data_IF_075630553122
#
_entry.id   IF_075630553122
#
_cell.length_a   1.000
_cell.length_b   1.000
_cell.length_c   1.000
_cell.angle_alpha   90.00
_cell.angle_beta   90.00
_cell.angle_gamma   90.00
#
_symmetry.space_group_name_H-M   'P 1'
#
loop_
_entity.id
_entity.type
_entity.pdbx_description
1 polymer ?
#
# COMPACT_ATOMS: atom_id res chain seq x y z
N UNK A 1 1.14 19.73 -20.75
CA UNK A 1 2.52 20.12 -20.16
C UNK A 1 2.73 20.69 -19.08
N UNK A 2 1.99 20.50 -17.92
CA UNK A 2 1.75 21.24 -17.04
C UNK A 2 3.15 20.73 -15.81
N UNK A 3 3.38 22.41 -15.42
CA UNK A 3 4.89 22.50 -15.04
C UNK A 3 3.90 22.88 -12.87
N UNK A 4 4.36 20.97 -12.65
CA UNK A 4 4.19 21.18 -11.55
C UNK A 4 5.16 21.88 -10.50
N UNK A 5 4.73 23.09 -9.88
CA UNK A 5 5.64 23.79 -8.86
C UNK A 5 5.42 23.13 -7.33
N UNK A 6 6.13 22.70 -6.38
CA UNK A 6 5.88 21.84 -5.45
C UNK A 6 5.80 23.40 -4.67
N UNK A 7 4.31 23.31 -4.00
CA UNK A 7 4.28 24.22 -2.92
C UNK A 7 5.66 24.24 -1.87
N UNK A 8 6.20 24.74 -1.56
CA UNK A 8 6.97 24.53 -0.15
C UNK A 8 6.36 25.21 0.85
N UNK A 9 6.02 24.91 1.84
CA UNK A 9 5.49 25.30 3.30
C UNK A 9 4.17 25.15 3.78
N UNK A 10 3.18 24.28 3.65
CA UNK A 10 2.25 24.07 4.27
C UNK A 10 2.32 22.35 4.07
N UNK A 11 2.42 22.31 5.75
CA UNK A 11 2.34 20.72 6.72
C UNK A 11 0.80 19.91 5.40
N UNK A 12 1.32 19.11 5.08
CA UNK A 12 0.14 17.99 4.65
C UNK A 12 -0.53 17.50 5.79
N UNK A 13 -1.70 17.85 6.02
CA UNK A 13 -2.77 18.09 7.73
C UNK A 13 -3.40 16.67 7.23
N UNK A 14 -3.68 16.00 7.25
CA UNK A 14 -4.95 14.92 6.93
C UNK A 14 -6.05 14.91 7.98
N UNK A 15 -6.87 15.54 7.60
CA UNK A 15 -8.25 15.41 8.12
C UNK A 15 -9.42 14.90 7.57
N UNK A 16 -9.53 14.30 6.46
CA UNK A 16 -10.09 13.69 5.75
C UNK A 16 -9.75 12.51 4.59
N UNK A 17 -10.44 11.52 3.86
CA UNK A 17 -10.58 10.72 3.07
C UNK A 17 -9.70 11.11 2.28
N UNK A 18 -9.94 12.35 1.68
CA UNK A 18 -9.68 13.11 0.08
C UNK A 18 -8.16 13.86 0.83
N UNK A 19 -7.73 14.37 2.14
CA UNK A 19 -6.67 14.62 1.94
C UNK A 19 -5.54 13.90 2.56
N UNK A 20 -5.85 12.53 3.16
CA UNK A 20 -4.97 11.41 3.16
C UNK A 20 -4.36 11.19 1.56
N UNK A 21 -5.42 10.77 0.77
CA UNK A 21 -5.13 10.29 -0.56
C UNK A 21 -4.63 11.53 -1.05
N UNK A 22 -4.42 12.84 -0.80
CA UNK A 22 -3.74 13.68 -2.13
C UNK A 22 -2.15 13.76 -0.70
N UNK A 23 -2.15 12.88 0.21
CA UNK A 23 -0.97 13.10 1.06
C UNK A 23 -0.25 12.11 0.71
N UNK A 24 -0.97 11.18 0.21
CA UNK A 24 -0.03 9.65 -0.44
C UNK A 24 0.46 10.24 -2.19
N UNK A 25 -0.71 10.64 -2.49
CA UNK A 25 -0.01 11.23 -4.18
C UNK A 25 1.19 11.89 -3.95
N UNK A 26 1.19 12.93 -3.28
CA UNK A 26 2.28 14.46 -2.87
C UNK A 26 3.40 13.62 -2.52
N UNK A 27 3.18 12.62 -1.47
CA UNK A 27 4.61 12.03 -0.77
C UNK A 27 5.18 10.61 -1.63
N UNK A 28 3.81 10.19 -2.61
CA UNK A 28 4.45 8.86 -3.53
C UNK A 28 4.62 7.50 -2.69
N UNK A 29 4.98 7.36 -1.94
CA UNK A 29 5.48 6.41 -0.77
C UNK A 29 5.30 7.19 0.62
N UNK A 30 4.26 6.37 1.63
CA UNK A 30 4.42 6.93 3.22
C UNK A 30 4.29 5.81 4.04
N UNK A 31 4.50 5.44 5.42
CA UNK A 31 4.25 4.70 6.45
C UNK A 31 2.70 5.13 6.95
N UNK A 32 1.78 4.31 7.16
CA UNK A 32 0.67 5.04 7.82
C UNK A 32 0.94 5.36 9.50
N UNK A 33 1.93 4.62 10.01
CA UNK A 33 2.23 4.91 11.71
C UNK A 33 3.80 4.86 11.60
N UNK A 34 4.35 5.67 12.29
CA UNK A 34 5.29 6.36 12.78
C UNK A 34 6.60 5.09 12.36
N UNK A 35 7.62 5.99 12.05
CA UNK A 35 8.68 5.40 11.57
C UNK A 35 9.71 5.49 11.93
N UNK A 36 11.00 4.99 11.39
CA UNK A 36 12.51 5.76 11.50
C UNK A 36 12.61 7.42 11.46
N UNK A 37 12.03 7.85 10.30
CA UNK A 37 12.09 9.36 9.73
C UNK A 37 10.64 9.69 10.19
N UNK A 38 10.99 10.37 11.10
CA UNK A 38 9.98 11.50 12.11
C UNK A 38 9.24 12.61 11.07
N UNK A 39 8.14 12.54 11.54
CA UNK A 39 7.29 13.71 10.31
C UNK A 39 6.49 12.74 9.23
N UNK A 40 7.35 11.65 8.86
CA UNK A 40 7.46 11.04 7.64
C UNK A 40 6.73 9.52 7.66
N UNK A 41 5.18 10.07 8.01
CA UNK A 41 3.89 9.13 8.28
C UNK A 41 2.33 9.61 8.16
N UNK A 42 1.34 9.04 8.05
CA UNK A 42 0.18 9.65 7.69
C UNK A 42 -0.38 9.94 9.74
N UNK A 43 -0.02 8.68 10.31
CA UNK A 43 0.11 8.94 11.92
C UNK A 43 0.41 10.15 12.26
N UNK A 44 1.50 11.05 11.98
CA UNK A 44 2.22 11.77 12.42
C UNK A 44 1.92 13.70 11.65
N UNK A 45 1.13 13.25 10.67
CA UNK A 45 0.03 13.95 9.66
C UNK A 45 -0.87 14.20 10.20
N UNK A 46 -1.73 13.62 11.12
CA UNK A 46 -2.90 13.49 11.30
C UNK A 46 -3.56 14.21 12.66
N UNK A 47 -4.08 14.96 13.11
CA UNK A 47 -4.76 15.47 14.43
C UNK A 47 -5.03 14.87 15.22
N UNK A 48 -4.60 14.59 16.23
CA UNK A 48 -5.20 13.63 17.53
C UNK A 48 -6.74 13.34 17.92
N UNK A 49 -7.45 14.73 17.30
CA UNK A 49 -8.82 14.51 17.42
C UNK A 49 -9.63 13.47 16.60
N UNK A 50 -8.91 13.01 15.54
CA UNK A 50 -9.53 12.21 14.68
C UNK A 50 -9.49 11.02 14.55
N UNK A 51 -8.12 10.39 15.89
CA UNK A 51 -8.06 9.41 16.37
C UNK A 51 -8.92 8.68 17.05
N UNK A 52 -8.75 9.72 18.25
CA UNK A 52 -9.49 9.34 19.13
C UNK A 52 -10.63 10.05 19.70
N UNK A 53 -11.35 11.02 19.24
CA UNK A 53 -12.43 11.97 19.90
C UNK A 53 -13.28 11.71 18.95
N UNK A 54 -13.43 11.35 18.06
CA UNK A 54 -14.49 11.28 17.17
C UNK A 54 -15.74 10.96 17.38
N UNK A 55 -16.65 11.92 17.36
CA UNK A 55 -18.17 11.25 17.76
C UNK A 55 -18.58 10.14 16.40
N UNK A 56 -19.80 9.55 17.62
CA UNK A 56 -19.74 7.93 16.31
C UNK A 56 -19.86 7.65 15.34
N UNK A 57 -20.16 9.13 14.56
CA UNK A 57 -20.28 9.38 12.93
C UNK A 57 -19.37 9.16 12.23
N UNK A 58 -18.20 9.53 13.04
CA UNK A 58 -17.09 10.38 12.32
C UNK A 58 -16.01 9.32 12.57
N UNK A 59 -15.65 8.65 11.10
CA UNK A 59 -14.96 7.93 10.40
C UNK A 59 -13.59 8.58 10.48
N UNK A 60 -12.43 7.79 11.44
CA UNK A 60 -11.34 8.40 11.42
C UNK A 60 -10.38 7.89 10.81
N UNK A 61 -9.14 7.90 10.42
CA UNK A 61 -7.91 7.54 9.41
C UNK A 61 -7.67 5.89 9.28
N UNK A 62 -8.13 5.60 10.48
CA UNK A 62 -8.47 3.79 9.97
C UNK A 62 -9.32 2.94 8.80
N UNK A 63 -10.80 4.15 9.00
CA UNK A 63 -11.78 4.60 7.86
C UNK A 63 -11.33 4.84 6.50
N UNK A 64 -10.33 6.42 6.87
CA UNK A 64 -10.40 6.71 4.90
C UNK A 64 -9.16 6.18 4.53
N UNK A 65 -8.40 5.40 4.90
CA UNK A 65 -7.46 4.34 3.88
C UNK A 65 -8.58 3.36 3.19
N UNK A 66 -9.39 3.11 3.12
CA UNK A 66 -10.50 2.65 2.61
C UNK A 66 -10.71 3.22 0.62
N UNK A 67 -11.02 4.54 1.43
CA UNK A 67 -11.06 5.42 0.18
C UNK A 67 -9.69 5.27 -0.62
N UNK A 68 -8.68 5.22 -0.21
CA UNK A 68 -7.29 5.10 -1.05
C UNK A 68 -7.28 4.09 -1.70
N UNK A 69 -7.91 2.97 -0.93
CA UNK A 69 -7.51 1.46 -1.34
C UNK A 69 -8.77 1.27 -2.65
N UNK A 70 -9.50 1.79 -2.63
CA UNK A 70 -10.21 1.46 -3.53
C UNK A 70 -10.71 2.27 -4.75
N UNK A 71 -9.49 3.55 -4.57
CA UNK A 71 -9.43 3.98 -5.82
C UNK A 71 -8.31 3.18 -7.06
N UNK A 72 -8.04 2.08 -6.54
CA UNK A 72 -7.36 1.16 -7.59
C UNK A 72 -5.61 2.21 -8.48
N UNK A 73 -5.10 3.13 -7.76
CA UNK A 73 -3.71 3.78 -8.24
C UNK A 73 -2.78 3.77 -6.91
N UNK A 74 -3.76 3.50 -5.53
CA UNK A 74 -2.77 3.11 -4.56
C UNK A 74 -2.51 1.88 -4.15
N UNK A 75 -1.19 1.71 -3.84
CA UNK A 75 -0.67 0.58 -2.85
C UNK A 75 -0.63 0.27 -1.63
N UNK A 76 -1.76 -0.47 -0.94
CA UNK A 76 -1.59 -0.64 0.56
C UNK A 76 -1.41 -1.80 0.78
N UNK A 77 -0.78 -1.45 2.03
CA UNK A 77 -0.33 -3.08 2.60
C UNK A 77 0.63 -2.83 3.34
N UNK A 78 1.03 -4.23 4.15
CA UNK A 78 2.61 -4.41 5.14
C UNK A 78 3.77 -4.40 4.47
N UNK A 79 4.41 -3.13 3.29
CA UNK A 79 5.62 -3.10 2.76
C UNK A 79 6.47 -2.79 3.26
N UNK A 80 6.62 -1.43 3.95
CA UNK A 80 7.84 -1.06 4.65
C UNK A 80 8.13 -1.20 5.86
N UNK A 81 8.74 -0.49 6.96
CA UNK A 81 9.24 -1.11 7.85
C UNK A 81 8.45 -1.78 9.14
N UNK A 82 9.07 -2.91 9.11
CA UNK A 82 9.03 -3.59 10.16
C UNK A 82 7.34 -4.67 9.79
N UNK A 83 7.23 -4.49 8.67
CA UNK A 83 5.74 -5.03 8.09
C UNK A 83 4.75 -4.32 8.72
N UNK A 84 5.03 -3.23 8.48
CA UNK A 84 3.86 -2.21 9.55
C UNK A 84 2.83 -1.43 7.84
N UNK A 85 1.96 -0.69 8.41
CA UNK A 85 0.97 -0.67 6.91
C UNK A 85 1.63 0.47 6.45
N UNK A 86 1.69 0.58 5.26
CA UNK A 86 1.97 1.79 4.44
C UNK A 86 0.98 1.73 3.21
N UNK A 87 1.38 2.71 2.18
CA UNK A 87 0.71 3.41 0.96
C UNK A 87 2.66 3.72 0.20
N UNK A 88 1.92 3.43 -1.19
CA UNK A 88 2.37 4.24 -2.46
C UNK A 88 1.72 4.25 -3.57
N UNK A 89 2.39 5.09 -4.49
CA UNK A 89 1.68 5.58 -5.71
C UNK A 89 2.05 3.97 -6.47
N UNK A 90 1.25 3.96 -7.71
CA UNK A 90 1.93 2.67 -8.49
C UNK A 90 2.71 2.59 -8.86
N UNK A 91 3.63 4.21 -9.40
CA UNK A 91 5.24 4.60 -9.28
C UNK A 91 6.24 4.04 -8.93
N UNK A 92 5.67 4.68 -7.06
CA UNK A 92 6.85 4.21 -6.34
C UNK A 92 7.03 2.47 -6.02
N UNK A 93 5.67 2.41 -6.12
CA UNK A 93 5.50 0.87 -5.32
C UNK A 93 6.33 -0.09 -6.19
N UNK A 94 5.90 0.19 -7.49
CA UNK A 94 6.91 -0.32 -8.65
C UNK A 94 8.55 -0.59 -8.79
N UNK A 95 8.83 0.84 -8.37
CA UNK A 95 10.09 0.83 -7.88
C UNK A 95 10.57 0.09 -6.76
N UNK A 96 9.71 0.08 -5.81
CA UNK A 96 10.25 -0.92 -4.52
C UNK A 96 10.05 -2.46 -4.77
N UNK A 97 9.07 -2.73 -5.56
CA UNK A 97 8.62 -4.26 -6.06
C UNK A 97 10.24 -4.63 -6.97
N UNK A 98 10.60 -3.91 -7.88
CA UNK A 98 11.83 -4.23 -9.09
C UNK A 98 12.41 -4.15 -7.96
N UNK A 99 13.33 -3.65 -6.73
CA UNK A 99 14.25 -3.73 -6.27
C UNK A 99 13.79 -4.96 -4.89
N UNK A 100 13.06 -5.19 -4.16
CA UNK A 100 12.83 -6.12 -3.44
C UNK A 100 12.75 -7.26 -3.97
N UNK A 101 12.45 -7.46 -5.13
CA UNK A 101 12.31 -8.92 -5.99
C UNK A 101 13.34 -9.69 -6.08
N UNK A 102 14.24 -8.45 -6.31
CA UNK A 102 15.84 -8.88 -6.72
C UNK A 102 16.42 -9.14 -5.63
N UNK A 103 16.20 -8.91 -4.49
CA UNK A 103 16.96 -9.64 -3.23
C UNK A 103 16.74 -11.07 -3.13
N UNK A 104 17.59 -12.24 -2.73
CA UNK A 104 17.30 -13.43 -2.58
C UNK A 104 16.92 -13.65 -0.81
N UNK A 105 16.74 -12.66 -0.58
CA UNK A 105 15.83 -12.50 1.26
C UNK A 105 14.50 -12.41 0.92
N UNK A 106 14.31 -11.93 -0.17
CA UNK A 106 12.49 -11.84 -0.66
C UNK A 106 11.72 -13.08 -1.71
N UNK A 107 12.86 -14.42 -1.72
CA UNK A 107 12.50 -15.22 -2.32
C UNK A 107 11.38 -16.00 -1.64
N UNK A 108 10.22 -16.19 -2.29
CA UNK A 108 9.11 -16.81 -1.61
C UNK A 108 9.40 -18.47 -1.08
N UNK A 109 9.41 -18.98 -0.13
CA UNK A 109 9.16 -20.44 0.61
C UNK A 109 8.14 -21.28 -0.34
N UNK A 110 8.22 -22.05 0.12
CA UNK A 110 7.54 -22.94 -0.77
C UNK A 110 5.78 -22.95 0.07
N UNK A 111 5.58 -22.84 1.15
CA UNK A 111 4.50 -22.43 1.82
C UNK A 111 3.94 -21.27 1.19
N UNK A 112 4.90 -20.07 0.68
CA UNK A 112 4.61 -18.58 0.26
C UNK A 112 3.94 -19.38 -1.33
N UNK A 113 4.52 -20.10 -1.83
CA UNK A 113 4.51 -19.95 -2.98
C UNK A 113 3.07 -21.11 -2.99
N UNK A 114 2.88 -22.07 -2.56
CA UNK A 114 1.38 -22.73 -2.74
C UNK A 114 0.17 -21.24 -1.94
N UNK A 115 0.48 -20.48 -1.45
CA UNK A 115 -0.69 -19.08 -0.83
C UNK A 115 -0.91 -18.32 -2.46
N UNK A 116 0.24 -18.08 -3.10
CA UNK A 116 0.80 -17.24 -4.50
C UNK A 116 -0.07 -17.99 -5.60
N UNK A 117 0.08 -19.08 -5.99
CA UNK A 117 -1.03 -20.22 -6.89
C UNK A 117 -2.25 -20.09 -6.27
N UNK A 118 -2.82 -20.63 -4.81
CA UNK A 118 -4.48 -20.10 -4.71
C UNK A 118 -4.42 -18.98 -5.01
N UNK A 119 -4.12 -17.51 -5.09
CA UNK A 119 -4.55 -16.53 -5.13
C UNK A 119 -4.17 -16.01 -6.65
N UNK A 120 -3.35 -16.74 -7.51
CA UNK A 120 -3.66 -16.76 -8.94
C UNK A 120 -4.84 -17.09 -9.49
N UNK A 121 -5.33 -18.62 -9.47
CA UNK A 121 -6.25 -19.24 -9.40
C UNK A 121 -7.71 -18.33 -9.24
N UNK A 122 -7.50 -17.81 -7.76
CA UNK A 122 -8.90 -17.16 -7.47
C UNK A 122 -8.71 -15.81 -7.61
N UNK A 123 -8.02 -14.85 -8.32
CA UNK A 123 -7.74 -13.32 -8.20
C UNK A 123 -7.30 -12.82 -6.98
N UNK A 124 -8.16 -13.44 -5.84
CA UNK A 124 -8.09 -12.88 -4.80
C UNK A 124 -8.49 -13.51 -3.69
N UNK A 125 -7.56 -13.60 -2.55
CA UNK A 125 -8.36 -14.33 -1.08
C UNK A 125 -7.91 -13.37 -0.03
N UNK A 126 -8.51 -14.13 0.96
CA UNK A 126 -8.57 -13.84 2.30
C UNK A 126 -7.63 -14.28 3.46
N UNK A 127 -7.67 -13.94 4.52
CA UNK A 127 -7.00 -14.66 5.68
C UNK A 127 -7.31 -15.74 6.10
N UNK A 128 -8.67 -15.98 5.77
CA UNK A 128 -9.20 -17.33 5.74
C UNK A 128 -8.76 -18.57 5.20
N UNK A 129 -8.87 -18.30 3.59
CA UNK A 129 -8.22 -18.99 3.07
C UNK A 129 -7.00 -19.60 2.76
N UNK A 130 -6.23 -18.54 3.19
CA UNK A 130 -4.91 -19.08 3.98
C UNK A 130 -4.83 -19.99 5.05
N UNK A 131 -5.83 -19.72 5.70
CA UNK A 131 -6.08 -20.74 6.93
C UNK A 131 -6.72 -22.10 6.81
N UNK A 132 -6.96 -22.14 5.36
CA UNK A 132 -8.03 -23.65 5.28
C UNK A 132 -6.59 -24.29 4.52
N UNK A 133 -6.31 -22.89 3.43
CA UNK A 133 -5.18 -24.14 2.74
C UNK A 133 -4.04 -24.88 3.57
N UNK A 134 -3.33 -24.24 4.20
CA UNK A 134 -2.28 -24.68 5.10
C UNK A 134 -2.45 -25.18 6.69
N UNK A 135 -3.72 -25.48 7.28
CA UNK A 135 -4.35 -25.51 8.21
C UNK A 135 -3.21 -24.89 9.27
N UNK A 136 -3.80 -23.19 9.62
CA UNK A 136 -2.80 -22.98 10.38
C UNK A 136 -3.65 -22.42 11.28
N UNK A 137 -3.34 -21.65 12.29
CA UNK A 137 -3.60 -20.54 13.32
C UNK A 137 -3.70 -19.15 12.64
N UNK A 138 -4.71 -18.26 12.76
CA UNK A 138 -4.87 -17.36 12.30
C UNK A 138 -3.34 -16.02 12.22
N UNK A 139 -2.90 -16.27 13.34
CA UNK A 139 -1.50 -15.58 13.70
C UNK A 139 -0.36 -16.08 12.54
N UNK A 140 -0.25 -17.40 12.74
CA UNK A 140 0.70 -17.78 11.19
C UNK A 140 0.35 -17.33 9.74
N UNK A 141 -1.09 -17.48 9.46
CA UNK A 141 -1.65 -16.92 8.28
C UNK A 141 -0.99 -15.06 8.05
N UNK A 142 -1.37 -14.72 9.24
CA UNK A 142 -1.21 -13.17 9.27
C UNK A 142 0.05 -12.43 9.16
N UNK A 143 1.03 -13.78 9.98
CA UNK A 143 2.69 -13.75 9.60
C UNK A 143 2.81 -13.89 8.23
N UNK A 144 2.56 -14.86 7.62
CA UNK A 144 2.88 -15.68 5.86
C UNK A 144 2.29 -14.14 5.02
N UNK A 145 1.34 -13.80 5.52
CA UNK A 145 0.61 -12.66 4.58
C UNK A 145 1.74 -11.57 4.62
N UNK A 146 2.01 -11.10 5.72
CA UNK A 146 2.45 -9.92 6.31
C UNK A 146 4.26 -10.23 5.49
N UNK A 147 5.19 -11.15 5.36
CA UNK A 147 5.89 -11.88 4.34
C UNK A 147 6.04 -11.55 3.05
N UNK A 148 4.93 -11.88 2.52
CA UNK A 148 4.39 -11.76 1.19
C UNK A 148 4.21 -10.35 0.68
N UNK A 149 3.45 -9.36 1.53
CA UNK A 149 3.61 -8.26 1.45
C UNK A 149 4.91 -7.22 1.32
N UNK A 150 5.54 -7.81 2.28
CA UNK A 150 6.75 -7.58 2.76
C UNK A 150 8.32 -8.17 1.17
N UNK A 151 7.60 -8.71 0.87
CA UNK A 151 8.72 -9.28 -0.81
C UNK A 151 7.79 -8.50 -1.99
N UNK A 152 7.08 -7.61 -1.48
CA UNK A 152 5.90 -6.91 -3.08
C UNK A 152 5.52 -8.12 -3.78
N UNK A 153 4.71 -9.05 -3.39
CA UNK A 153 4.29 -10.21 -4.34
C UNK A 153 2.95 -10.36 -3.77
N UNK A 154 2.35 -9.84 -3.13
CA UNK A 154 1.40 -9.37 -2.60
C UNK A 154 0.73 -8.05 -2.65
N UNK A 155 -0.26 -7.26 -2.38
CA UNK A 155 -1.10 -5.74 -2.17
C UNK A 155 -2.43 -6.50 -1.65
N UNK A 156 -3.04 -5.64 -0.71
CA UNK A 156 -4.34 -4.88 -0.25
C UNK A 156 -5.35 -4.92 -1.93
N UNK A 157 -5.92 -6.31 -1.84
CA UNK A 157 -7.08 -5.40 -3.44
C UNK A 157 -7.99 -4.29 -3.02
N UNK A 158 -8.84 -4.96 -1.72
CA UNK A 158 -10.08 -4.46 -0.94
C UNK A 158 -10.04 -4.49 0.43
N UNK A 159 -10.70 -3.37 1.00
CA UNK A 159 -10.84 -3.67 2.38
C UNK A 159 -12.85 -3.15 2.25
N UNK A 160 -13.40 -4.58 3.03
CA UNK A 160 -14.80 -4.15 3.20
C UNK A 160 -15.26 -4.14 4.71
N UNK A 161 -16.05 -3.02 4.52
CA UNK A 161 -16.82 -2.57 6.53
C UNK A 161 -17.49 -3.87 6.60
N UNK A 162 -17.99 -4.30 7.84
CA UNK A 162 -18.25 -5.23 8.53
C UNK A 162 -19.42 -4.84 9.24
N UNK A 163 -20.68 -4.86 9.14
CA UNK A 163 -22.46 -4.24 9.41
C UNK A 163 -22.86 -5.44 10.29
N UNK A 164 -23.06 -5.32 11.26
CA UNK A 164 -23.56 -6.77 12.26
C UNK A 164 -24.90 -5.62 13.12
N UNK A 165 -25.72 -6.80 13.39
CA UNK A 165 -27.13 -6.30 14.29
C UNK A 165 -28.20 -6.07 12.74
N UNK A 166 -29.38 -6.17 14.01
CA UNK A 166 -30.56 -5.65 13.02
C UNK A 166 -30.42 -4.32 12.44
N UNK A 167 -29.68 -3.89 13.11
CA UNK A 167 -29.82 -2.37 12.39
C UNK A 167 -28.45 -2.28 11.78
N UNK A 168 -28.02 -2.86 11.14
CA UNK A 168 -26.90 -2.85 10.45
C UNK A 168 -25.71 -2.02 10.61
N UNK A 169 -25.28 -1.57 12.13
CA UNK A 169 -24.43 -0.79 12.76
C UNK A 169 -23.20 -0.92 12.55
N UNK A 170 -22.38 -0.55 12.32
CA UNK A 170 -20.49 -0.62 12.13
C UNK A 170 -19.58 -0.36 13.03
N UNK A 171 -19.09 -1.42 13.33
CA UNK A 171 -18.15 -0.79 14.99
C UNK A 171 -16.70 -0.97 14.64
N UNK A 172 -16.11 -0.43 13.40
CA UNK A 172 -14.81 -0.38 12.65
C UNK A 172 -14.50 -1.00 12.22
N UNK A 173 -15.07 -2.93 12.17
CA UNK A 173 -14.74 -4.24 11.47
C UNK A 173 -14.26 -4.23 10.43
N UNK A 174 -13.05 -4.38 9.79
CA UNK A 174 -12.83 -4.11 8.34
C UNK A 174 -12.35 -5.63 8.03
N UNK A 175 -12.55 -6.41 6.89
CA UNK A 175 -12.14 -7.45 6.30
C UNK A 175 -11.03 -6.97 4.99
N UNK A 176 -10.03 -7.39 4.64
CA UNK A 176 -9.79 -7.45 3.57
C UNK A 176 -8.97 -8.14 2.65
N UNK A 177 -9.31 -8.53 1.34
CA UNK A 177 -8.99 -9.06 0.69
C UNK A 177 -7.70 -8.61 -0.28
N UNK A 178 -6.98 -9.94 -0.54
CA UNK A 178 -5.46 -9.56 -0.81
C UNK A 178 -4.88 -10.44 -2.80
N UNK A 179 -4.52 -9.57 -3.31
CA UNK A 179 -4.55 -9.80 -4.76
C UNK A 179 -2.92 -9.60 -5.03
N UNK A 180 -2.24 -10.22 -6.37
CA UNK A 180 -0.98 -9.48 -6.86
C UNK A 180 -0.99 -8.46 -7.34
N UNK A 181 0.15 -7.59 -7.32
CA UNK A 181 0.55 -6.37 -7.89
C UNK A 181 -0.30 -5.98 -9.29
N UNK A 182 0.53 -7.11 -9.96
CA UNK A 182 -0.07 -7.70 -11.30
C UNK A 182 -1.54 -6.82 -11.81
N UNK A 183 -1.95 -7.80 -11.03
CA UNK A 183 -4.11 -8.01 -11.16
C UNK A 183 -4.41 -6.80 -10.89
N UNK A 184 -3.97 -5.97 -9.93
CA UNK A 184 -4.30 -5.19 -9.26
C UNK A 184 -4.10 -3.90 -10.10
N UNK A 185 -2.70 -3.63 -10.79
CA UNK A 185 -2.16 -2.41 -11.13
C UNK A 185 -1.88 -2.49 -12.46
N UNK A 186 -1.77 -3.71 -13.12
CA UNK A 186 -1.30 -4.09 -14.89
C UNK A 186 -2.56 -3.92 -15.32
N UNK A 187 -2.88 -2.29 -16.04
CA UNK A 187 -4.03 -2.98 -16.83
C UNK A 187 -3.91 -2.73 -18.37
N UNK A 188 -4.22 -3.54 -19.31
CA UNK A 188 -4.09 -3.14 -20.61
C UNK A 188 -5.48 -2.06 -21.13
N UNK A 189 -4.71 -1.61 -22.12
CA UNK A 189 -5.52 -0.79 -23.08
C UNK A 189 -6.62 -1.42 -23.69
N UNK A 190 -7.66 -1.10 -23.00
CA UNK A 190 -8.97 -1.50 -24.01
C UNK A 190 -9.17 -1.47 -25.62
N UNK A 191 -9.53 -2.32 -26.52
CA UNK A 191 -10.18 -2.13 -27.55
C UNK A 191 -11.12 -1.28 -27.47
N UNK A 192 -10.90 0.13 -28.02
CA UNK A 192 -12.09 1.41 -27.78
C UNK A 192 -12.99 1.18 -29.50
N UNK A 193 -13.63 1.96 -29.49
CA UNK A 193 -14.74 2.34 -30.88
C UNK A 193 -13.53 2.91 -31.54
N UNK A 194 -13.95 2.27 -33.09
CA UNK A 194 -12.80 2.68 -34.11
C UNK A 194 -11.19 2.50 -34.11
N UNK A 195 -10.73 1.06 -33.49
CA UNK A 195 -9.59 0.95 -32.69
C UNK A 195 -8.95 1.75 -32.36
N UNK A 196 -9.00 2.47 -31.81
CA UNK A 196 -8.48 3.26 -30.79
C UNK A 196 -8.68 3.07 -29.20
N UNK A 197 -6.84 2.86 -28.72
CA UNK A 197 -7.22 2.35 -27.10
C UNK A 197 -7.83 3.15 -26.10
N UNK A 198 -8.76 2.17 -25.54
CA UNK A 198 -9.26 3.26 -24.46
C UNK A 198 -8.61 3.30 -22.89
N UNK A 199 -8.17 4.13 -22.47
CA UNK A 199 -7.26 4.32 -21.11
C UNK A 199 -5.73 4.01 -21.09
N UNK A 200 -4.90 4.61 -20.96
CA UNK A 200 -3.52 4.21 -20.65
C UNK A 200 -3.11 3.00 -19.97
N UNK A 201 -2.33 2.27 -20.53
CA UNK A 201 -2.17 0.85 -20.06
C UNK A 201 -0.95 1.62 -19.06
N UNK A 202 -0.75 0.19 -17.66
CA UNK A 202 -0.53 0.75 -16.73
C UNK A 202 0.59 -0.71 -16.52
N UNK A 203 1.75 -0.87 -16.07
CA UNK A 203 2.63 -1.35 -15.84
C UNK A 203 3.27 -1.31 -14.40
N UNK A 204 3.61 -2.52 -13.51
CA UNK A 204 4.96 -2.27 -12.57
C UNK A 204 6.10 -2.79 -13.51
N UNK A 205 6.25 -3.04 -14.46
CA UNK A 205 7.43 -3.34 -14.68
C UNK A 205 8.37 -1.51 -14.71
N UNK A 206 9.99 -1.55 -14.38
CA UNK A 206 10.72 -0.31 -14.70
C UNK A 206 11.29 -0.63 -15.86
N UNK A 207 11.74 0.10 -16.61
CA UNK A 207 13.01 0.48 -17.82
C UNK A 207 14.35 0.42 -16.90
N UNK A 208 14.81 0.39 -15.81
CA UNK A 208 15.91 0.42 -15.04
C UNK A 208 16.99 -0.81 -14.25
N UNK A 209 17.98 -0.72 -13.79
CA UNK A 209 18.05 -2.07 -12.85
C UNK A 209 17.33 -2.06 -11.36
N UNK A 210 17.47 -2.83 -10.30
CA UNK A 210 16.95 -2.94 -9.03
C UNK A 210 18.09 -2.19 -8.18
N UNK A 211 19.03 -1.50 -8.53
CA UNK A 211 19.85 -0.68 -7.80
C UNK A 211 19.71 0.65 -8.23
N UNK A 212 19.19 1.07 -9.29
CA UNK A 212 18.90 2.09 -9.81
C UNK A 212 17.55 2.64 -9.22
N UNK A 213 16.76 1.49 -9.09
CA UNK A 213 15.03 1.55 -8.73
C UNK A 213 15.46 1.95 -6.62
N UNK A 214 16.39 1.41 -5.93
CA UNK A 214 16.67 1.75 -5.18
C UNK A 214 17.30 3.04 -4.75
N UNK A 215 17.96 3.59 -5.20
CA UNK A 215 18.92 4.89 -5.57
C UNK A 215 17.62 6.06 -5.76
N UNK A 216 16.63 5.88 -6.47
CA UNK A 216 15.64 6.53 -6.57
C UNK A 216 14.44 6.57 -5.62
N UNK A 217 14.36 5.90 -5.15
CA UNK A 217 13.54 6.13 -3.95
C UNK A 217 14.20 5.90 -2.28
N UNK A 218 15.70 6.37 -2.13
CA UNK A 218 16.27 7.13 -1.65
C UNK A 218 15.79 8.67 -2.10
N UNK A 219 16.33 8.80 -3.34
CA UNK A 219 16.76 10.41 -3.74
C UNK A 219 14.97 10.76 -3.59
N UNK A 220 13.94 10.34 -3.86
CA UNK A 220 12.73 10.74 -3.71
C UNK A 220 12.31 10.71 -1.83
N UNK A 221 12.82 10.32 -0.74
CA UNK A 221 12.57 10.13 0.33
C UNK A 221 13.25 11.23 1.20
N UNK A 222 14.58 11.77 0.23
CA UNK A 222 15.14 12.86 0.82
C UNK A 222 14.75 13.87 0.12
N UNK A 223 14.09 13.93 -1.18
CA UNK A 223 13.84 15.14 -1.53
C UNK A 223 12.36 15.65 -0.76
N UNK A 224 11.74 14.76 0.00
CA UNK A 224 10.66 14.94 0.90
C UNK A 224 11.03 15.38 2.26
N UNK A 225 11.78 14.37 2.82
CA UNK A 225 12.28 14.59 4.29
C UNK A 225 14.37 14.44 4.29
N UNK A 226 14.41 16.03 4.04
CA UNK A 226 16.21 16.07 3.99
C UNK A 226 16.57 15.91 4.83
N UNK A 227 15.97 15.98 5.99
CA UNK A 227 16.59 15.96 7.43
C UNK A 227 17.19 14.34 7.87
N UNK A 228 16.33 13.17 6.98
CA UNK A 228 16.11 11.84 6.88
C UNK A 228 17.59 11.42 7.01
N UNK A 229 18.31 10.95 7.69
CA UNK A 229 19.57 10.00 7.06
C UNK A 229 19.50 9.10 6.50
N UNK A 230 20.50 8.52 5.50
CA UNK A 230 20.24 7.02 4.50
C UNK A 230 19.66 6.07 4.88
N UNK A 231 20.67 5.94 6.33
CA UNK A 231 20.40 4.67 7.58
C UNK A 231 18.94 4.43 7.46
N UNK A 232 18.10 5.91 8.02
CA UNK A 232 16.67 5.79 8.52
C UNK A 232 16.16 5.51 7.20
N UNK A 233 16.20 5.80 6.15
CA UNK A 233 15.46 5.83 5.02
C UNK A 233 15.83 4.19 4.65
N UNK A 234 16.54 4.05 4.33
CA UNK A 234 17.37 2.24 3.84
C UNK A 234 16.44 1.35 5.41
N UNK A 235 16.44 1.80 6.65
CA UNK A 235 15.57 1.04 7.61
C UNK A 235 13.97 1.26 7.78
N UNK A 236 13.52 2.54 6.63
CA UNK A 236 11.90 2.39 6.91
C UNK A 236 11.59 1.30 5.60
N UNK A 237 12.66 1.77 4.20
CA UNK A 237 12.45 0.85 2.93
C UNK A 237 12.28 -0.87 3.28
N UNK A 238 13.63 -1.34 4.26
CA UNK A 238 13.17 -2.62 4.87
C UNK A 238 14.32 -3.17 4.30
#
# INVERSE_FOLDING_TARGET
MSIFVPKTGNSLTVTSPETMYGTIEELGIVPFFENPIPGFSIEERTPREYWFDGEEDLLGPWDWKIFSVQSGDIAYGKFLWSGKAAFATVQWYAELLNYRRSLPKYAPTEEQRRVLALMEEQGSISIRDIRKLLDVKKSAADALMTRLQMQCRVVTGDITRVYRGPDLHYNGWQVSSFCSPESLFCVEALPGPGGFPFGEPRTLEVGHSPTESLERLVEHIRSIAPEATEKQILKMLG
#
